data_IF_919185500455
#
_entry.id   IF_919185500455
#
_cell.length_a   1.000
_cell.length_b   1.000
_cell.length_c   1.000
_cell.angle_alpha   90.00
_cell.angle_beta   90.00
_cell.angle_gamma   90.00
#
_symmetry.space_group_name_H-M   'P 1'
#
loop_
_entity.id
_entity.type
_entity.pdbx_description
1 polymer ?
#
# COMPACT_ATOMS: atom_id res chain seq x y z
N UNK A 1 -65.68 -20.88 -17.10
CA UNK A 1 -65.95 -19.86 -18.20
C UNK A 1 -65.62 -18.59 -16.03
N UNK A 2 -64.08 -18.49 -16.42
CA UNK A 2 -63.63 -17.29 -17.24
C UNK A 2 -63.21 -16.24 -15.89
N UNK A 3 -62.32 -15.51 -15.20
CA UNK A 3 -61.03 -15.69 -15.96
C UNK A 3 -59.94 -15.60 -14.47
N UNK A 4 -58.79 -16.30 -15.06
CA UNK A 4 -57.60 -16.10 -14.00
C UNK A 4 -56.59 -15.82 -14.96
N UNK A 5 -56.05 -14.45 -14.90
CA UNK A 5 -54.00 -14.51 -15.67
C UNK A 5 -54.54 -12.81 -15.68
N UNK A 6 -53.38 -12.01 -15.23
CA UNK A 6 -52.23 -11.90 -15.50
C UNK A 6 -51.24 -11.50 -14.42
N UNK A 7 -50.64 -11.73 -13.35
CA UNK A 7 -50.06 -10.56 -12.34
C UNK A 7 -48.48 -11.35 -12.75
N UNK A 8 -47.66 -10.73 -14.10
CA UNK A 8 -46.77 -11.20 -14.25
C UNK A 8 -45.55 -11.35 -13.38
N UNK A 9 -44.51 -12.17 -13.14
CA UNK A 9 -43.66 -12.65 -12.27
C UNK A 9 -42.83 -11.39 -12.65
N UNK A 10 -42.68 -10.81 -11.36
CA UNK A 10 -41.43 -9.67 -11.15
C UNK A 10 -40.58 -10.36 -10.75
N UNK A 11 -38.66 -10.08 -11.63
CA UNK A 11 -37.55 -10.97 -11.24
C UNK A 11 -37.45 -10.12 -9.32
N UNK A 12 -37.09 -10.90 -8.70
CA UNK A 12 -36.65 -10.87 -7.51
C UNK A 12 -35.27 -9.79 -7.38
N UNK A 13 -34.87 -8.84 -7.17
CA UNK A 13 -33.96 -8.21 -7.27
C UNK A 13 -32.88 -8.50 -6.13
N UNK A 14 -32.15 -9.83 -6.57
CA UNK A 14 -31.28 -10.00 -6.04
C UNK A 14 -30.09 -8.81 -6.19
N UNK A 15 -29.40 -9.41 -4.58
CA UNK A 15 -27.83 -8.95 -3.68
C UNK A 15 -26.90 -7.86 -4.89
N UNK A 16 -26.98 -6.90 -4.71
CA UNK A 16 -25.94 -6.67 -5.49
C UNK A 16 -25.77 -6.78 -7.26
N UNK A 17 -26.79 -6.08 -7.43
CA UNK A 17 -26.61 -5.42 -9.49
C UNK A 17 -25.26 -5.34 -9.98
N UNK A 18 -23.93 -5.97 -9.79
CA UNK A 18 -23.19 -5.89 -10.84
C UNK A 18 -23.46 -6.76 -12.10
N UNK A 19 -23.71 -6.29 -13.38
CA UNK A 19 -23.64 -7.09 -14.47
C UNK A 19 -22.37 -7.62 -15.04
N UNK A 20 -22.42 -8.91 -15.33
CA UNK A 20 -20.59 -9.21 -15.40
C UNK A 20 -20.35 -8.18 -17.14
N UNK A 21 -19.46 -7.67 -16.97
CA UNK A 21 -19.00 -6.99 -18.67
C UNK A 21 -19.02 -8.09 -19.31
N UNK A 22 -20.07 -8.38 -21.01
CA UNK A 22 -19.02 -9.25 -21.75
C UNK A 22 -18.19 -9.46 -22.65
N UNK A 23 -17.33 -10.14 -22.53
CA UNK A 23 -16.22 -10.43 -22.95
C UNK A 23 -16.06 -9.67 -24.63
N UNK A 24 -15.02 -9.12 -24.24
CA UNK A 24 -14.44 -8.41 -25.53
C UNK A 24 -15.36 -6.96 -25.15
N UNK A 25 -16.38 -6.27 -24.20
CA UNK A 25 -17.01 -5.17 -24.32
C UNK A 25 -15.93 -3.95 -23.97
N UNK A 26 -15.95 -2.35 -24.56
CA UNK A 26 -15.55 -1.68 -23.52
C UNK A 26 -15.41 -1.41 -22.64
N UNK A 27 -16.11 -1.94 -21.69
CA UNK A 27 -16.51 -2.12 -20.39
C UNK A 27 -15.76 -2.70 -19.43
N UNK A 28 -15.18 -4.32 -20.17
CA UNK A 28 -14.44 -4.94 -19.53
C UNK A 28 -12.96 -4.49 -19.91
N UNK A 29 -12.93 -3.87 -20.82
CA UNK A 29 -11.43 -3.61 -21.18
C UNK A 29 -11.15 -2.49 -20.24
N UNK A 30 -12.05 -1.48 -19.96
CA UNK A 30 -12.15 -0.47 -19.26
C UNK A 30 -11.76 -0.77 -17.95
N UNK A 31 -12.61 -2.06 -17.44
CA UNK A 31 -12.38 -2.82 -15.54
C UNK A 31 -11.11 -3.21 -15.81
N UNK A 32 -10.14 -4.10 -16.93
CA UNK A 32 -9.22 -4.50 -16.98
C UNK A 32 -7.98 -3.20 -17.15
N UNK A 33 -8.36 -1.88 -17.40
CA UNK A 33 -7.10 -0.97 -17.65
C UNK A 33 -7.28 -0.58 -16.03
N UNK A 34 -8.56 0.12 -15.70
CA UNK A 34 -8.65 0.29 -13.93
C UNK A 34 -8.15 -0.82 -13.05
N UNK A 35 -8.17 -2.29 -13.44
CA UNK A 35 -7.41 -3.42 -12.64
C UNK A 35 -5.86 -3.08 -12.08
N UNK A 36 -5.55 -2.78 -13.93
CA UNK A 36 -4.04 -2.62 -14.37
C UNK A 36 -3.66 -1.54 -13.84
N UNK A 37 -4.26 -0.39 -14.10
CA UNK A 37 -4.06 1.39 -13.28
C UNK A 37 -3.84 0.92 -12.18
N UNK A 38 -5.22 0.21 -11.21
CA UNK A 38 -4.66 -0.19 -9.85
C UNK A 38 -3.21 -0.94 -9.09
N UNK A 39 -3.34 -2.12 -10.12
CA UNK A 39 -1.73 -2.93 -9.80
C UNK A 39 -0.49 -2.18 -10.21
N UNK A 40 -0.57 -0.73 -11.14
CA UNK A 40 0.71 0.13 -11.25
C UNK A 40 0.84 1.53 -9.93
N UNK A 41 -0.70 1.53 -9.39
CA UNK A 41 -0.26 2.47 -8.19
C UNK A 41 0.10 1.87 -7.02
N UNK A 42 0.96 0.57 -6.84
CA UNK A 42 1.24 0.05 -5.71
C UNK A 42 2.08 -1.15 -5.85
N UNK A 43 2.89 -0.41 -4.88
CA UNK A 43 4.47 -1.46 -5.20
C UNK A 43 4.29 -2.58 -3.69
N UNK A 44 4.07 -3.69 -3.87
CA UNK A 44 4.44 -4.46 -2.57
C UNK A 44 5.84 -5.02 -2.31
N UNK A 45 6.37 -5.13 -1.40
CA UNK A 45 7.22 -5.27 -0.75
C UNK A 45 7.37 -6.10 0.78
N UNK A 46 8.49 -7.19 0.68
CA UNK A 46 8.23 -7.96 1.86
C UNK A 46 8.88 -7.25 3.15
N UNK A 47 8.73 -7.64 4.56
CA UNK A 47 9.63 -6.95 5.45
C UNK A 47 10.42 -7.64 5.45
N UNK A 48 12.04 -7.20 5.59
CA UNK A 48 13.19 -8.17 5.64
C UNK A 48 13.17 -8.98 6.73
N UNK A 49 13.52 -10.65 7.06
CA UNK A 49 13.30 -10.96 8.06
C UNK A 49 12.79 -11.41 9.06
N UNK A 50 10.95 -10.53 9.29
CA UNK A 50 10.03 -10.39 9.59
C UNK A 50 9.99 -12.54 9.83
N UNK A 51 9.56 -12.64 11.06
CA UNK A 51 8.49 -14.01 11.45
C UNK A 51 7.20 -13.50 12.23
N UNK A 52 6.35 -13.52 12.00
CA UNK A 52 5.88 -14.08 10.76
C UNK A 52 6.00 -13.54 9.29
N UNK A 53 5.79 -13.57 8.08
CA UNK A 53 6.36 -12.91 7.30
C UNK A 53 4.98 -12.07 6.87
N UNK A 54 5.84 -10.60 6.73
CA UNK A 54 4.71 -9.91 6.67
C UNK A 54 4.67 -9.09 5.37
N UNK A 55 3.94 -8.23 4.52
CA UNK A 55 4.29 -7.47 3.52
C UNK A 55 3.66 -5.91 4.13
N UNK A 56 4.01 -5.36 2.98
CA UNK A 56 3.51 -3.70 2.88
C UNK A 56 3.70 -3.45 1.60
N UNK A 57 2.00 -3.03 1.76
CA UNK A 57 1.42 -2.32 -0.01
C UNK A 57 2.04 -0.65 0.36
N UNK A 58 2.65 -0.45 -0.76
CA UNK A 58 2.80 1.40 -0.74
C UNK A 58 2.80 1.80 -1.88
N UNK A 59 2.28 2.92 -1.59
CA UNK A 59 1.87 3.83 -2.97
C UNK A 59 3.05 4.80 -3.21
N UNK A 60 3.48 5.52 -3.95
CA UNK A 60 4.49 6.32 -4.67
C UNK A 60 4.55 7.62 -3.44
N UNK A 61 6.41 7.72 -3.46
CA UNK A 61 6.67 8.93 -2.47
C UNK A 61 6.37 9.68 -3.60
N UNK A 62 5.92 11.11 -2.68
CA UNK A 62 5.87 12.21 -3.15
C UNK A 62 7.43 12.74 -3.50
N UNK A 63 7.68 13.72 -4.59
CA UNK A 63 8.82 13.81 -4.98
C UNK A 63 9.52 14.87 -3.76
N UNK A 64 9.18 15.92 -3.34
CA UNK A 64 9.01 16.45 -2.24
C UNK A 64 9.63 15.71 -1.14
N UNK A 65 9.14 14.81 -0.78
CA UNK A 65 9.88 13.76 0.47
C UNK A 65 11.10 13.10 0.22
N UNK A 66 11.29 13.03 -0.86
CA UNK A 66 12.89 12.05 -1.82
C UNK A 66 13.21 13.20 -1.65
N UNK A 67 13.31 14.60 -2.35
CA UNK A 67 14.64 15.36 -2.23
C UNK A 67 14.56 16.05 -0.60
N UNK A 68 13.60 16.00 0.52
CA UNK A 68 14.00 15.80 1.46
C UNK A 68 14.95 14.76 2.15
N UNK A 69 14.62 13.57 2.11
CA UNK A 69 15.69 12.28 2.57
C UNK A 69 16.90 12.72 2.04
N UNK A 70 17.22 13.30 0.61
CA UNK A 70 18.50 13.53 0.26
C UNK A 70 19.52 14.42 0.69
N UNK A 71 18.78 15.54 0.87
CA UNK A 71 18.94 17.05 1.78
C UNK A 71 19.24 16.37 3.25
N UNK A 72 18.69 15.23 3.96
CA UNK A 72 19.11 15.29 5.03
C UNK A 72 20.20 13.93 5.13
N UNK A 73 20.48 13.37 4.26
CA UNK A 73 21.64 11.94 3.61
C UNK A 73 22.98 13.63 3.63
N UNK A 74 23.00 14.05 2.48
CA UNK A 74 23.73 15.56 2.24
C UNK A 74 24.36 16.19 3.77
N UNK A 75 23.54 16.29 4.59
CA UNK A 75 23.46 17.27 5.83
C UNK A 75 24.48 16.41 6.57
N UNK A 76 24.14 15.22 7.20
CA UNK A 76 24.83 13.88 7.40
C UNK A 76 26.16 13.50 7.00
N UNK A 77 26.21 13.64 6.04
CA UNK A 77 27.78 13.83 5.34
C UNK A 77 28.58 14.23 5.96
N UNK A 78 27.81 16.00 5.80
CA UNK A 78 29.16 16.70 5.89
C UNK A 78 29.08 16.95 7.23
N UNK A 79 28.64 15.88 8.32
CA UNK A 79 28.79 16.09 9.74
C UNK A 79 27.73 17.21 10.25
N UNK A 80 26.98 17.15 9.65
CA UNK A 80 25.50 18.82 10.35
C UNK A 80 24.70 18.31 10.67
N UNK A 81 24.37 16.80 10.70
CA UNK A 81 22.84 15.88 11.36
C UNK A 81 23.14 14.91 12.25
N UNK A 82 22.07 15.21 12.61
CA UNK A 82 21.96 13.90 14.24
C UNK A 82 22.56 12.46 13.45
N UNK A 83 22.98 11.89 14.26
CA UNK A 83 23.71 10.52 14.21
C UNK A 83 22.96 9.47 13.12
N UNK A 84 21.68 9.63 13.61
CA UNK A 84 20.33 9.03 12.89
C UNK A 84 19.36 9.70 12.52
N UNK A 85 19.52 10.84 11.53
CA UNK A 85 18.94 11.63 10.73
C UNK A 85 18.02 11.12 9.76
N UNK A 86 19.33 10.62 9.12
CA UNK A 86 18.77 9.57 7.91
C UNK A 86 18.24 8.37 7.84
N UNK A 87 18.33 7.77 8.77
CA UNK A 87 17.59 6.64 9.23
C UNK A 87 15.99 6.82 9.52
N UNK A 88 15.91 7.62 10.23
CA UNK A 88 14.80 8.57 10.72
C UNK A 88 13.99 8.72 9.60
N UNK A 89 14.66 9.55 8.92
CA UNK A 89 13.98 10.02 7.47
C UNK A 89 13.59 9.30 6.38
N UNK A 90 14.21 7.91 6.74
CA UNK A 90 13.85 6.70 5.99
C UNK A 90 12.62 5.97 5.83
N UNK A 91 12.39 6.19 7.37
CA UNK A 91 11.52 4.95 8.27
C UNK A 91 10.04 6.23 7.74
N UNK A 92 10.43 7.41 8.30
CA UNK A 92 9.18 8.41 7.93
C UNK A 92 8.79 8.38 6.68
N UNK A 93 9.05 8.15 5.90
CA UNK A 93 9.19 8.29 3.99
C UNK A 93 7.86 6.57 4.22
N UNK A 94 8.71 5.55 4.66
CA UNK A 94 7.97 4.24 4.73
C UNK A 94 6.69 4.17 4.71
N UNK A 95 6.73 4.65 6.86
CA UNK A 95 5.76 5.36 7.04
C UNK A 95 4.55 5.81 6.66
N UNK A 96 4.99 7.12 5.53
CA UNK A 96 3.84 7.71 5.14
C UNK A 96 3.38 7.03 3.62
N UNK A 97 4.09 6.01 3.30
CA UNK A 97 4.29 5.63 2.49
C UNK A 97 2.96 4.81 1.77
N UNK A 98 3.09 4.00 2.91
CA UNK A 98 2.00 2.91 3.34
C UNK A 98 0.83 3.00 3.73
N UNK A 99 0.44 2.29 2.68
CA UNK A 99 -1.53 1.97 2.49
C UNK A 99 -1.65 0.99 3.30
N UNK A 100 -0.79 -0.45 3.39
CA UNK A 100 -1.52 -1.84 3.90
C UNK A 100 -0.27 -2.32 4.59
N UNK A 101 -0.93 -3.17 5.12
CA UNK A 101 0.43 -4.11 6.03
C UNK A 101 -0.67 -5.67 6.36
N UNK A 102 -0.11 -6.58 5.13
CA UNK A 102 -0.86 -8.11 5.69
C UNK A 102 0.38 -9.33 5.68
N UNK A 103 -0.66 -10.31 5.57
CA UNK A 103 -0.04 -11.87 5.51
C UNK A 103 -0.20 -12.36 4.56
N UNK A 104 0.27 -13.59 4.19
CA UNK A 104 -0.02 -14.32 2.94
C UNK A 104 -0.29 -15.52 3.64
N UNK A 105 -1.74 -15.94 3.52
CA UNK A 105 -2.35 -17.53 4.02
C UNK A 105 -1.24 -18.99 3.72
N UNK A 106 -1.30 -20.10 3.71
CA UNK A 106 -0.61 -21.32 3.22
C UNK A 106 -0.91 -21.76 1.43
N UNK A 107 -1.81 -20.69 1.05
CA UNK A 107 -2.14 -20.57 -0.33
C UNK A 107 -1.92 -19.46 -1.27
N UNK A 108 -1.03 -18.21 -0.24
CA UNK A 108 -0.43 -17.14 -0.95
C UNK A 108 -1.59 -16.12 -1.22
N UNK A 109 -3.11 -16.03 -0.51
CA UNK A 109 -3.84 -15.29 -0.66
C UNK A 109 -3.73 -14.12 0.51
N UNK A 110 -4.26 -13.31 0.10
CA UNK A 110 -3.65 -12.14 1.15
C UNK A 110 -4.56 -11.71 2.49
N UNK A 111 -4.15 -11.43 3.49
CA UNK A 111 -5.03 -11.49 4.83
C UNK A 111 -4.67 -10.77 5.31
N UNK A 112 -5.19 -9.91 6.09
CA UNK A 112 -5.23 -8.91 6.52
C UNK A 112 -4.47 -9.34 8.21
N UNK A 113 -3.45 -8.58 9.07
CA UNK A 113 -3.02 -8.76 10.01
C UNK A 113 -4.02 -8.72 11.31
N UNK A 114 -5.28 -7.66 11.10
CA UNK A 114 -6.37 -7.50 11.76
C UNK A 114 -7.68 -7.79 11.03
N UNK A 115 -8.46 -9.04 10.94
CA UNK A 115 -9.52 -9.21 10.70
C UNK A 115 -10.69 -8.55 11.15
N UNK A 116 -10.71 -8.03 12.41
CA UNK A 116 -11.65 -7.88 13.35
C UNK A 116 -11.81 -6.20 12.98
N UNK A 117 -10.67 -5.74 13.10
CA UNK A 117 -10.13 -4.21 12.80
C UNK A 117 -11.29 -3.31 11.76
N UNK A 118 -11.77 -3.70 10.49
CA UNK A 118 -12.02 -3.43 9.35
C UNK A 118 -11.53 -2.35 8.55
N UNK A 119 -10.42 -1.66 8.73
CA UNK A 119 -9.67 -0.82 8.22
C UNK A 119 -8.49 -1.67 8.33
N UNK A 120 -7.27 -0.91 6.67
CA UNK A 120 -6.20 -1.16 6.39
C UNK A 120 -5.26 -1.21 7.56
N UNK A 121 -4.50 -2.13 7.93
CA UNK A 121 -3.30 -2.06 9.38
C UNK A 121 -2.20 -0.91 8.66
N UNK A 122 -1.59 -0.30 9.23
CA UNK A 122 -0.66 0.85 8.55
C UNK A 122 0.43 0.64 9.91
N UNK A 123 1.99 1.10 9.87
CA UNK A 123 2.25 1.73 10.69
C UNK A 123 2.12 2.98 11.59
N UNK A 124 1.16 2.60 12.37
CA UNK A 124 0.28 3.05 13.63
C UNK A 124 0.20 2.80 14.87
N UNK A 125 -0.38 3.29 15.63
CA UNK A 125 -0.35 2.95 17.08
C UNK A 125 -1.23 1.75 17.51
N UNK A 126 -1.90 1.33 16.32
CA UNK A 126 -3.15 0.35 16.43
C UNK A 126 -1.74 -1.44 16.05
N UNK A 127 -1.17 -0.93 14.77
CA UNK A 127 -0.01 -1.95 14.64
C UNK A 127 0.60 -2.26 15.94
N UNK A 128 1.04 -1.16 16.01
CA UNK A 128 1.55 -1.48 17.85
C UNK A 128 1.30 -2.01 18.85
N UNK A 129 0.15 -2.20 18.65
CA UNK A 129 -1.00 -2.44 20.06
C UNK A 129 -0.88 -4.18 19.15
N UNK A 130 -1.26 -4.22 18.09
CA UNK A 130 -1.19 -5.91 17.10
C UNK A 130 0.26 -6.33 17.88
N UNK A 131 1.38 -6.00 17.77
CA UNK A 131 2.80 -6.14 17.70
C UNK A 131 3.57 -6.29 19.19
N UNK A 132 2.37 -6.00 20.08
CA UNK A 132 2.50 -5.93 21.65
C UNK A 132 4.41 -4.89 22.03
N UNK A 133 3.95 -4.06 21.10
CA UNK A 133 5.46 -3.25 20.77
C UNK A 133 5.39 -2.17 22.40
N UNK A 134 6.50 -2.00 23.17
CA UNK A 134 6.22 -0.56 24.15
C UNK A 134 5.22 0.34 23.77
N UNK A 135 4.77 0.59 25.20
CA UNK A 135 3.89 1.77 25.15
C UNK A 135 3.92 3.20 24.56
N UNK A 136 5.13 3.17 24.25
CA UNK A 136 5.63 4.22 23.77
C UNK A 136 5.98 4.81 22.48
N UNK A 137 5.82 3.58 21.79
CA UNK A 137 6.22 3.15 20.35
C UNK A 137 5.17 3.74 19.54
N UNK A 138 4.29 4.50 18.86
CA UNK A 138 3.22 5.69 18.21
C UNK A 138 3.30 6.41 17.09
N UNK A 139 4.83 6.22 17.07
CA UNK A 139 4.88 7.36 15.56
C UNK A 139 5.29 5.86 14.18
N UNK A 140 4.52 6.28 13.24
CA UNK A 140 5.24 5.26 12.43
C UNK A 140 6.63 5.04 12.15
N UNK A 141 7.23 5.69 12.28
CA UNK A 141 8.81 6.00 11.63
C UNK A 141 9.50 5.16 12.79
N UNK A 142 9.01 5.03 14.14
CA UNK A 142 9.45 4.26 14.82
C UNK A 142 8.96 3.39 15.53
N UNK A 143 7.70 2.42 14.71
CA UNK A 143 7.33 1.42 14.19
C UNK A 143 8.11 0.86 13.07
N UNK A 144 8.16 1.35 11.95
CA UNK A 144 9.42 0.49 11.43
C UNK A 144 10.42 0.63 11.73
N UNK A 145 10.86 1.23 12.19
CA UNK A 145 12.45 1.19 13.74
C UNK A 145 12.24 -0.49 13.74
N UNK A 146 11.28 -0.62 14.34
CA UNK A 146 11.03 -1.58 15.43
C UNK A 146 10.87 -2.97 14.44
N UNK A 147 10.23 -2.96 13.82
CA UNK A 147 9.85 -3.80 12.43
C UNK A 147 10.97 -4.34 12.20
N UNK A 148 11.83 -3.39 11.25
CA UNK A 148 12.92 -3.93 10.18
C UNK A 148 14.47 -3.77 11.33
N UNK A 149 14.88 -4.86 10.89
CA UNK A 149 16.03 -5.79 11.63
C UNK A 149 17.24 -4.94 11.72
N UNK A 150 17.42 -4.54 10.85
CA UNK A 150 18.40 -3.49 10.73
C UNK A 150 18.20 -2.43 9.62
N UNK A 151 19.30 -1.22 9.60
CA UNK A 151 19.19 0.15 9.25
C UNK A 151 19.24 0.32 7.99
N UNK A 152 20.29 -0.98 7.57
CA UNK A 152 20.37 -1.80 5.86
C UNK A 152 18.97 -2.24 5.23
N UNK A 153 18.12 -2.91 5.53
CA UNK A 153 16.83 -3.18 5.47
C UNK A 153 15.87 -2.03 5.15
N UNK A 154 15.92 -0.46 6.43
CA UNK A 154 15.44 0.86 6.15
C UNK A 154 15.70 1.29 5.02
N UNK A 155 16.88 1.11 4.87
CA UNK A 155 17.18 2.15 3.79
C UNK A 155 17.17 1.19 2.72
N UNK A 156 17.44 -0.15 2.79
CA UNK A 156 17.08 -0.43 1.15
C UNK A 156 15.93 -0.27 0.96
N UNK A 157 14.70 -0.69 1.30
CA UNK A 157 13.06 -0.59 0.90
C UNK A 157 12.99 0.88 0.59
N UNK A 158 13.53 1.84 1.73
CA UNK A 158 12.99 3.25 0.96
C UNK A 158 13.66 3.59 -0.42
N UNK A 159 14.75 2.78 -0.57
CA UNK A 159 15.63 3.46 -1.85
C UNK A 159 15.33 2.41 -3.11
N UNK A 160 14.52 1.51 -2.61
CA UNK A 160 13.47 0.64 -4.12
C UNK A 160 12.56 1.02 -4.15
N UNK A 161 11.73 1.72 -3.06
CA UNK A 161 9.92 2.65 -3.48
C UNK A 161 10.62 3.78 -3.46
N UNK A 162 11.89 4.56 -3.60
CA UNK A 162 12.14 6.38 -4.04
C UNK A 162 12.58 5.62 -5.75
N UNK A 163 13.23 4.72 -6.31
CA UNK A 163 13.19 4.12 -7.70
C UNK A 163 12.19 3.59 -8.48
N UNK A 164 11.41 2.90 -7.87
CA UNK A 164 9.90 2.88 -7.99
C UNK A 164 9.34 4.21 -8.40
N UNK A 165 8.83 4.63 -7.39
CA UNK A 165 8.05 5.94 -7.27
C UNK A 165 8.41 6.59 -8.46
N UNK A 166 10.06 7.02 -8.42
CA UNK A 166 10.73 7.60 -9.72
C UNK A 166 10.00 6.87 -11.34
N UNK A 167 10.01 6.39 -11.33
CA UNK A 167 9.42 5.35 -12.62
C UNK A 167 8.05 5.50 -12.59
N UNK A 168 7.40 5.50 -11.55
CA UNK A 168 5.89 5.51 -11.46
C UNK A 168 5.74 7.26 -12.04
N UNK A 169 6.22 7.79 -11.35
CA UNK A 169 5.61 9.45 -11.99
C UNK A 169 5.84 9.71 -13.44
N UNK A 170 7.24 9.33 -13.71
CA UNK A 170 8.00 9.49 -15.43
C UNK A 170 6.57 8.86 -16.38
N UNK A 171 5.83 7.63 -16.14
CA UNK A 171 4.87 6.74 -16.90
C UNK A 171 3.73 7.66 -16.44
N UNK A 172 3.21 8.10 -16.08
CA UNK A 172 1.93 9.15 -15.26
C UNK A 172 1.91 10.19 -16.31
N UNK A 173 3.32 10.93 -16.45
CA UNK A 173 3.18 11.82 -17.05
C UNK A 173 2.92 11.85 -18.72
N UNK A 174 4.25 10.90 -18.78
CA UNK A 174 3.82 10.55 -20.49
C UNK A 174 2.42 10.38 -20.80
N UNK A 175 1.65 8.82 -20.22
CA UNK A 175 0.47 8.81 -19.89
C UNK A 175 -0.47 10.29 -19.98
N UNK A 176 -0.86 11.53 -19.45
CA UNK A 176 -1.27 12.61 -19.52
C UNK A 176 -0.94 13.38 -20.93
N UNK A 177 0.40 13.26 -21.25
CA UNK A 177 0.58 14.38 -22.48
C UNK A 177 -0.18 14.16 -24.08
N UNK A 178 -0.49 12.22 -24.06
CA UNK A 178 -0.80 11.85 -25.06
C UNK A 178 -2.47 11.55 -25.52
N UNK A 179 -3.09 12.49 -25.24
CA UNK A 179 -4.58 13.13 -25.17
C UNK A 179 -4.54 14.31 -26.04
#
# INVERSE_FOLDING_TARGET
MSDVDEFGDLPELGETGQIPASKGSAFERIRANRAAAKARLFKVLEIPRMEPKMWVRYQPIPTERIEYASKVAEKAAAGKAEKNAVLKANAAILAEACVEIFELDEYGEEISIDPDHGEPVRFDAHLAEILEMPHGTRRGSDIVLAMYLTEGDVVGTATTLAEWSGYADRVSEKDSSGN
#
